data_IF_643599380217
#
_entry.id   IF_643599380217
#
_cell.length_a   1.000
_cell.length_b   1.000
_cell.length_c   1.000
_cell.angle_alpha   90.00
_cell.angle_beta   90.00
_cell.angle_gamma   90.00
#
_symmetry.space_group_name_H-M   'P 1'
#
loop_
_entity.id
_entity.type
_entity.pdbx_description
1 polymer ?
#
# COMPACT_ATOMS: atom_id res chain seq x y z
N UNK A 1 -15.87 -16.74 -22.57
CA UNK A 1 -14.77 -17.03 -23.43
C UNK A 1 -14.59 -15.42 -22.86
N UNK A 2 -13.62 -15.27 -21.88
CA UNK A 2 -13.05 -13.48 -21.29
C UNK A 2 -12.11 -13.22 -22.68
N UNK A 3 -12.28 -12.31 -23.36
CA UNK A 3 -10.71 -11.74 -24.03
C UNK A 3 -10.03 -10.08 -23.07
N UNK A 4 -9.13 -10.37 -22.81
CA UNK A 4 -8.35 -8.94 -23.05
C UNK A 4 -7.29 -8.62 -23.71
N UNK A 5 -7.34 -7.10 -24.20
CA UNK A 5 -6.41 -6.81 -24.75
C UNK A 5 -5.75 -5.23 -24.50
N UNK A 6 -4.45 -4.96 -23.76
CA UNK A 6 -4.40 -3.30 -23.92
C UNK A 6 -3.04 -3.53 -24.40
N UNK A 7 -3.33 -2.04 -25.28
CA UNK A 7 -2.14 -1.73 -26.31
C UNK A 7 -0.85 -1.04 -25.79
N UNK A 8 -1.38 -0.35 -24.58
CA UNK A 8 -0.28 0.36 -23.46
C UNK A 8 -1.09 0.52 -22.13
N UNK A 9 -0.47 0.12 -21.16
CA UNK A 9 -0.96 0.64 -19.42
C UNK A 9 -0.40 1.77 -19.34
N UNK A 10 -0.89 3.11 -19.00
CA UNK A 10 -0.69 4.63 -18.30
C UNK A 10 -1.15 4.89 -16.75
N UNK A 11 -1.82 3.93 -16.53
CA UNK A 11 -2.24 4.08 -14.97
C UNK A 11 -1.52 3.20 -14.18
N UNK A 12 -0.79 3.67 -12.71
CA UNK A 12 -0.29 2.96 -12.14
C UNK A 12 -0.85 2.03 -11.41
N UNK A 13 -0.12 0.30 -11.14
CA UNK A 13 -0.70 -0.47 -11.15
C UNK A 13 0.52 -1.71 -10.57
N UNK A 14 0.21 -2.69 -9.72
CA UNK A 14 1.52 -3.49 -8.87
C UNK A 14 2.31 -4.18 -10.19
N UNK A 15 1.47 -4.10 -11.56
CA UNK A 15 2.07 -4.72 -12.66
C UNK A 15 3.17 -3.87 -13.26
N UNK A 16 3.21 -2.59 -13.21
CA UNK A 16 3.63 -1.79 -13.50
C UNK A 16 5.07 -1.22 -12.80
N UNK A 17 4.27 -1.46 -11.64
CA UNK A 17 5.70 -1.08 -9.98
C UNK A 17 6.89 -1.30 -10.17
N UNK A 18 7.91 -1.28 -9.77
CA UNK A 18 9.44 -1.04 -9.28
C UNK A 18 9.64 -1.63 -7.81
N UNK A 19 10.17 -2.69 -8.28
CA UNK A 19 10.21 -3.22 -6.52
C UNK A 19 11.37 -2.87 -6.29
N UNK A 20 11.70 -1.81 -4.94
CA UNK A 20 12.61 -1.34 -4.65
C UNK A 20 13.71 -2.21 -3.46
N UNK A 21 13.52 -3.07 -2.93
CA UNK A 21 13.48 -3.78 -2.16
C UNK A 21 13.04 -5.13 -2.13
N UNK A 22 13.14 -6.31 -0.54
CA UNK A 22 12.82 -6.82 -0.23
C UNK A 22 13.24 -8.26 -1.24
N UNK A 23 12.43 -9.26 -1.09
CA UNK A 23 12.14 -10.53 -1.54
C UNK A 23 11.37 -11.03 -2.59
N UNK A 24 10.92 -11.50 -3.28
CA UNK A 24 10.43 -11.73 -4.60
C UNK A 24 8.61 -12.05 -4.11
N UNK A 25 7.82 -11.08 -4.70
CA UNK A 25 6.80 -11.16 -4.20
C UNK A 25 5.67 -12.75 -4.19
N UNK A 26 4.75 -13.27 -3.46
CA UNK A 26 4.50 -14.17 -3.84
C UNK A 26 3.00 -13.46 -4.61
N UNK A 27 2.25 -14.74 -5.05
CA UNK A 27 1.17 -14.05 -6.05
C UNK A 27 0.23 -13.81 -4.70
N UNK A 28 -0.53 -14.14 -3.93
CA UNK A 28 -1.31 -13.83 -2.89
C UNK A 28 -0.66 -11.94 -2.62
N UNK A 29 0.23 -11.60 -2.42
CA UNK A 29 1.09 -10.07 -2.13
C UNK A 29 0.87 -9.55 -3.11
N UNK A 30 0.71 -9.86 -4.17
CA UNK A 30 0.80 -9.04 -5.53
C UNK A 30 -0.72 -9.04 -5.76
N UNK A 31 -1.49 -9.58 -5.13
CA UNK A 31 -3.06 -9.41 -5.91
C UNK A 31 -3.44 -8.61 -4.08
N UNK A 32 -3.00 -8.75 -2.86
CA UNK A 32 -3.43 -7.93 -1.91
C UNK A 32 -2.67 -6.57 -2.22
N UNK A 33 -2.10 -6.35 -2.94
CA UNK A 33 -1.00 -5.13 -3.04
C UNK A 33 -1.98 -4.18 -4.14
N UNK A 34 -2.37 -4.99 -5.22
CA UNK A 34 -3.03 -4.38 -5.93
C UNK A 34 -4.62 -4.36 -5.51
N UNK A 35 -5.15 -4.77 -5.06
CA UNK A 35 -6.44 -4.56 -4.13
C UNK A 35 -6.21 -3.23 -3.63
N UNK A 36 -5.19 -3.29 -2.01
CA UNK A 36 -4.46 -2.27 -1.61
C UNK A 36 -4.60 -0.88 -1.99
N UNK A 37 -3.47 -1.13 -3.13
CA UNK A 37 -3.33 0.65 -3.92
C UNK A 37 -4.57 0.95 -4.65
N UNK A 38 -5.80 -0.01 -5.71
CA UNK A 38 -6.28 0.34 -6.27
C UNK A 38 -7.51 1.55 -5.01
N UNK A 39 -7.69 0.64 -4.23
CA UNK A 39 -8.18 1.64 -2.72
C UNK A 39 -8.25 2.74 -2.14
N UNK A 40 -7.02 2.92 -2.21
CA UNK A 40 -5.97 4.11 -2.03
C UNK A 40 -6.02 4.95 -3.16
N UNK A 41 -6.30 4.50 -4.16
CA UNK A 41 -6.50 5.69 -5.26
C UNK A 41 -7.73 6.27 -5.51
N UNK A 42 -8.93 5.62 -5.00
CA UNK A 42 -10.12 6.48 -4.14
C UNK A 42 -10.54 7.43 -3.99
N UNK A 43 -9.20 7.94 -2.82
CA UNK A 43 -8.85 9.00 -2.36
C UNK A 43 -8.37 9.96 -2.66
N UNK A 44 -8.95 11.11 -2.68
CA UNK A 44 -7.92 12.64 -2.91
C UNK A 44 -6.92 13.15 -2.12
N UNK A 45 -7.54 13.55 -1.04
CA UNK A 45 -6.80 13.71 0.02
C UNK A 45 -5.74 12.31 0.75
N UNK A 46 -4.58 13.04 1.49
CA UNK A 46 -3.89 12.38 2.10
C UNK A 46 -4.18 10.82 2.39
N UNK A 47 -4.04 9.81 1.74
CA UNK A 47 -4.95 8.48 2.32
C UNK A 47 -3.68 7.57 2.74
N UNK A 48 -3.85 6.96 3.62
CA UNK A 48 -3.62 4.99 4.32
C UNK A 48 -4.50 3.91 4.09
N UNK A 49 -4.20 2.78 3.50
CA UNK A 49 -5.20 2.09 3.36
C UNK A 49 -4.48 0.65 3.91
N UNK A 50 -5.15 -0.24 4.72
CA UNK A 50 -4.19 -1.76 5.40
C UNK A 50 -5.48 -3.01 4.33
N UNK A 51 -4.63 -3.38 3.86
CA UNK A 51 -5.15 -5.01 3.47
C UNK A 51 -4.56 -5.84 3.84
N UNK A 52 -5.29 -6.68 3.84
CA UNK A 52 -4.88 -8.65 4.35
C UNK A 52 -5.83 -9.72 3.66
N UNK A 53 -5.15 -10.25 2.93
CA UNK A 53 -5.65 -11.45 2.29
C UNK A 53 -7.69 -10.79 1.65
N UNK A 54 -6.91 -9.82 0.95
CA UNK A 54 -8.29 -9.19 -0.40
C UNK A 54 -9.04 -8.01 0.75
N UNK A 55 -8.70 -8.45 1.86
CA UNK A 55 -10.42 -7.73 2.87
C UNK A 55 -9.13 -6.44 3.37
N UNK A 56 -9.53 -5.09 3.34
CA UNK A 56 -9.16 -3.86 4.09
C UNK A 56 -9.41 -4.14 5.53
N UNK A 57 -8.56 -4.14 6.35
CA UNK A 57 -9.05 -4.05 7.38
C UNK A 57 -8.62 -2.61 8.48
N UNK A 58 -7.95 -1.57 7.70
CA UNK A 58 -8.13 -0.58 8.03
C UNK A 58 -7.95 0.60 6.84
N UNK A 59 -8.51 1.71 7.02
CA UNK A 59 -8.52 3.18 6.17
C UNK A 59 -8.52 4.41 6.75
N UNK A 60 -7.52 5.24 6.68
CA UNK A 60 -7.72 6.88 6.88
C UNK A 60 -7.20 7.58 6.23
N UNK A 61 -7.98 8.76 6.43
CA UNK A 61 -7.58 9.74 5.97
C UNK A 61 -7.21 10.61 6.90
N UNK A 62 -6.27 12.07 6.30
CA UNK A 62 -5.48 12.91 7.31
C UNK A 62 -4.48 13.53 7.18
N UNK A 63 -4.56 14.90 7.63
CA UNK A 63 -3.30 15.92 7.34
C UNK A 63 -2.10 15.63 7.14
N UNK A 64 -1.79 14.70 8.55
CA UNK A 64 -0.40 14.32 8.71
C UNK A 64 -0.43 12.97 8.10
N UNK A 65 0.29 12.27 7.22
CA UNK A 65 0.51 11.29 6.82
C UNK A 65 0.79 10.36 8.16
N UNK A 66 1.72 10.89 8.58
CA UNK A 66 1.79 9.48 9.99
C UNK A 66 0.50 9.43 10.84
N UNK A 67 -0.25 10.32 11.23
CA UNK A 67 -1.88 9.97 11.57
C UNK A 67 -2.60 8.52 10.86
N UNK A 68 -2.53 9.51 9.12
CA UNK A 68 -3.16 8.43 8.66
C UNK A 68 -2.71 6.71 8.46
N UNK A 69 -1.72 6.48 9.04
CA UNK A 69 -0.98 5.40 9.19
C UNK A 69 -1.86 4.94 10.54
N UNK A 70 -1.12 5.46 11.45
CA UNK A 70 -1.68 5.17 12.73
C UNK A 70 -2.97 5.00 13.02
N UNK A 71 -3.69 5.77 12.60
CA UNK A 71 -5.48 5.60 12.50
C UNK A 71 -5.65 4.46 11.81
N UNK A 72 -5.35 4.18 10.78
CA UNK A 72 -5.73 3.03 9.56
C UNK A 72 -5.34 1.43 10.45
N UNK A 73 -4.15 1.76 11.04
CA UNK A 73 -3.28 0.58 11.23
C UNK A 73 -4.21 -0.08 13.00
N UNK A 74 -4.56 1.03 13.58
CA UNK A 74 -5.27 0.60 15.06
C UNK A 74 -7.08 0.85 14.69
N UNK A 75 -7.17 0.35 13.51
CA UNK A 75 -8.54 0.08 13.13
C UNK A 75 -8.38 -1.52 13.11
N UNK A 76 -7.95 -1.86 12.98
CA UNK A 76 -7.60 -3.69 13.37
C UNK A 76 -5.92 -4.01 13.94
N UNK A 77 -4.97 -3.64 14.92
CA UNK A 77 -4.26 -3.69 14.92
C UNK A 77 -3.63 -5.30 14.35
N UNK A 78 -4.44 -6.38 14.64
CA UNK A 78 -4.30 -7.75 14.62
C UNK A 78 -4.44 -7.88 13.17
N UNK A 79 -4.71 -7.72 12.26
CA UNK A 79 -5.04 -7.93 10.83
C UNK A 79 -3.78 -7.05 10.19
N UNK A 80 -3.76 -5.94 10.99
CA UNK A 80 -2.64 -4.95 10.20
C UNK A 80 -1.27 -5.37 10.39
N UNK A 81 -0.75 -6.56 11.22
CA UNK A 81 -0.07 -7.33 11.02
C UNK A 81 0.53 -8.25 10.41
N UNK A 82 1.55 -8.01 9.10
CA UNK A 82 1.86 -8.96 8.22
C UNK A 82 0.66 -8.81 6.94
N UNK A 83 -0.18 -7.36 7.31
CA UNK A 83 -0.60 -6.63 5.92
C UNK A 83 -0.18 -6.19 4.67
N UNK A 84 -0.78 -5.90 3.96
CA UNK A 84 0.23 -4.83 2.98
C UNK A 84 -0.35 -3.47 3.45
N UNK A 85 0.07 -2.52 3.23
CA UNK A 85 -0.03 -1.08 3.40
C UNK A 85 0.16 -0.18 1.91
N UNK A 86 -0.82 0.60 1.83
CA UNK A 86 -0.75 1.71 0.89
C UNK A 86 -0.51 3.27 0.73
N UNK A 87 0.13 3.81 0.32
CA UNK A 87 -0.35 5.62 0.22
C UNK A 87 -0.71 6.06 -1.35
N UNK A 88 -1.38 7.19 -1.12
CA UNK A 88 -1.72 7.83 -2.39
C UNK A 88 -0.97 8.83 -2.59
N UNK A 89 0.30 9.01 -1.81
CA UNK A 89 1.18 9.98 -1.42
C UNK A 89 2.90 9.75 -1.49
N UNK A 90 3.57 10.44 -1.93
CA UNK A 90 4.85 10.09 -1.21
C UNK A 90 5.29 9.73 -0.03
N UNK A 91 6.15 8.72 0.77
CA UNK A 91 6.51 8.46 1.60
C UNK A 91 7.06 9.16 2.46
N UNK A 92 7.06 9.52 3.31
CA UNK A 92 7.82 10.48 4.48
C UNK A 92 8.43 9.17 5.28
N UNK A 93 9.74 9.86 5.37
CA UNK A 93 10.66 9.07 6.43
C UNK A 93 10.48 8.87 7.89
N UNK A 94 9.63 9.48 8.51
CA UNK A 94 8.51 9.79 9.73
C UNK A 94 7.87 8.32 10.09
N UNK A 95 7.06 8.48 8.36
CA UNK A 95 6.28 7.32 8.18
C UNK A 95 6.60 5.83 8.05
N UNK A 96 7.86 5.95 7.10
CA UNK A 96 8.55 4.80 6.88
C UNK A 96 9.39 4.29 8.34
N UNK A 97 9.56 4.87 9.13
CA UNK A 97 10.58 4.62 10.64
C UNK A 97 9.14 3.75 11.18
N UNK A 98 8.13 4.75 11.55
CA UNK A 98 6.90 4.06 11.97
C UNK A 98 6.68 3.15 11.41
N UNK A 99 6.31 2.80 10.15
CA UNK A 99 6.07 1.54 9.64
C UNK A 99 7.04 0.23 9.86
N UNK A 100 8.27 0.31 10.12
CA UNK A 100 9.19 -0.58 10.56
C UNK A 100 9.46 -1.04 11.81
N UNK A 101 8.47 -0.58 12.82
CA UNK A 101 7.87 -1.16 14.18
C UNK A 101 7.22 -1.91 13.58
N UNK A 102 6.19 -2.10 12.59
CA UNK A 102 5.28 -3.02 12.38
C UNK A 102 5.69 -4.68 11.45
N UNK A 103 5.70 -5.37 11.54
CA UNK A 103 5.55 -6.42 10.49
C UNK A 103 4.74 -6.34 9.51
N UNK A 104 5.08 -5.96 7.67
CA UNK A 104 4.31 -5.52 6.70
C UNK A 104 5.41 -6.83 6.10
N UNK A 105 4.15 -6.93 4.84
CA UNK A 105 4.83 -7.82 4.11
C UNK A 105 5.03 -7.05 2.87
N UNK A 106 4.44 -6.06 2.21
CA UNK A 106 4.33 -4.77 1.32
C UNK A 106 4.08 -3.07 1.86
N UNK A 107 4.63 -2.70 1.44
CA UNK A 107 4.31 -1.59 1.42
C UNK A 107 4.33 -0.53 -0.60
N UNK A 108 3.37 0.10 -0.66
CA UNK A 108 3.03 0.42 -2.09
C UNK A 108 2.90 1.63 -2.11
N UNK A 109 3.54 2.70 -2.73
CA UNK A 109 3.50 4.53 -2.76
C UNK A 109 3.63 4.77 -3.72
N UNK A 110 3.10 5.45 -4.78
CA UNK A 110 3.90 6.44 -6.21
C UNK A 110 5.26 6.61 -5.85
N UNK A 111 5.46 7.17 -4.64
CA UNK A 111 6.63 7.42 -4.52
C UNK A 111 7.71 7.14 -2.90
N UNK A 112 8.70 6.35 -3.41
CA UNK A 112 9.18 6.04 -1.95
C UNK A 112 10.42 7.01 -2.09
N UNK A 113 10.93 7.02 -0.61
CA UNK A 113 12.36 7.66 -0.21
C UNK A 113 13.53 6.39 -0.27
N UNK A 114 14.52 6.21 -0.98
CA UNK A 114 15.22 5.46 -1.11
C UNK A 114 16.50 6.05 0.12
N UNK A 115 16.97 4.74 1.45
CA UNK A 115 17.62 5.39 1.95
C UNK A 115 18.99 4.48 0.76
N UNK A 116 19.82 5.29 0.57
CA UNK A 116 21.76 4.75 0.62
C UNK A 116 22.01 3.97 1.28
#
# INVERSE_FOLDING_TARGET
MHHFCSKKIEEACVANSKQLQGKELSLNNIYDADSCFETVKEFNETACVIVKHNNPCGAALHENQLQAYIDARDCDPVSAFGGIVAFNSKVLKDVAEEISKTFIEVLIAPIMIQRH
#
